data_IF_893057038917
#
_entry.id   IF_893057038917
#
_cell.length_a   1.000
_cell.length_b   1.000
_cell.length_c   1.000
_cell.angle_alpha   90.00
_cell.angle_beta   90.00
_cell.angle_gamma   90.00
#
_symmetry.space_group_name_H-M   'P 1'
#
loop_
_entity.id
_entity.type
_entity.pdbx_description
1 polymer ?
#
# COMPACT_ATOMS: atom_id res chain seq x y z
N UNK A 1 -1.21 7.95 -15.72
CA UNK A 1 -1.14 9.12 -14.51
C UNK A 1 -0.77 7.73 -13.38
N UNK A 2 -0.35 8.47 -12.45
CA UNK A 2 0.18 7.62 -11.05
C UNK A 2 -0.45 8.33 -10.26
N UNK A 3 -1.23 7.26 -9.01
CA UNK A 3 -2.43 8.01 -8.00
C UNK A 3 -0.85 8.17 -7.00
N UNK A 4 -2.07 9.55 -6.50
CA UNK A 4 -1.27 10.07 -5.51
C UNK A 4 -1.08 9.16 -4.05
N UNK A 5 -0.38 9.25 -3.12
CA UNK A 5 0.62 8.63 -2.11
C UNK A 5 0.12 9.46 -0.63
N UNK A 6 -0.64 9.23 0.10
CA UNK A 6 -0.65 9.73 1.72
C UNK A 6 -0.42 8.89 2.59
N UNK A 7 0.79 9.14 3.23
CA UNK A 7 1.29 8.42 4.79
C UNK A 7 -0.09 8.42 6.13
N UNK A 8 -0.34 7.89 6.78
CA UNK A 8 -0.63 8.19 8.03
C UNK A 8 0.50 8.36 8.54
N UNK A 9 0.19 9.27 10.06
CA UNK A 9 1.61 9.44 10.58
C UNK A 9 2.32 8.50 11.90
N UNK A 10 1.14 7.22 11.70
CA UNK A 10 2.23 5.99 12.10
C UNK A 10 2.94 5.54 11.15
N UNK A 11 2.21 5.55 9.76
CA UNK A 11 3.10 5.10 8.47
C UNK A 11 4.23 5.70 8.48
N UNK A 12 4.43 7.13 8.97
CA UNK A 12 6.00 7.85 8.84
C UNK A 12 6.58 7.31 9.79
N UNK A 13 6.24 7.16 11.07
CA UNK A 13 7.16 6.77 12.16
C UNK A 13 7.48 5.34 11.50
N UNK A 14 6.95 4.59 11.23
CA UNK A 14 7.25 3.11 10.87
C UNK A 14 8.27 2.83 10.08
N UNK A 15 7.93 3.90 8.47
CA UNK A 15 9.20 4.02 7.72
C UNK A 15 10.58 5.05 8.19
N UNK A 16 10.32 6.14 9.54
CA UNK A 16 11.42 6.63 10.00
C UNK A 16 12.21 5.64 10.63
N UNK A 17 11.41 4.42 11.46
CA UNK A 17 12.19 3.64 12.12
C UNK A 17 12.96 2.43 11.20
N UNK A 18 12.69 2.22 9.86
CA UNK A 18 13.66 0.93 8.81
C UNK A 18 15.07 1.54 8.59
N UNK A 19 16.08 0.66 8.51
CA UNK A 19 17.31 0.73 8.54
C UNK A 19 17.64 1.12 7.33
N UNK A 20 18.45 2.11 6.33
CA UNK A 20 18.69 2.06 5.09
C UNK A 20 18.59 1.71 4.06
N UNK A 21 18.74 0.53 4.22
CA UNK A 21 18.55 -0.88 3.16
C UNK A 21 16.97 -0.56 2.92
N UNK A 22 16.50 -1.48 3.72
CA UNK A 22 14.98 -1.75 4.16
C UNK A 22 14.03 -0.06 3.87
N UNK A 23 14.49 0.24 4.02
CA UNK A 23 13.51 2.18 4.06
C UNK A 23 13.84 2.73 2.55
N UNK A 24 14.64 1.49 1.54
CA UNK A 24 15.71 2.53 0.36
C UNK A 24 14.35 1.07 -1.08
N UNK A 25 14.48 -0.01 -0.21
CA UNK A 25 14.09 -1.06 -0.61
C UNK A 25 11.83 -0.91 -0.58
N UNK A 26 11.79 -0.15 0.82
CA UNK A 26 10.17 0.31 0.67
C UNK A 26 9.33 1.04 0.16
N UNK A 27 10.42 2.46 0.08
CA UNK A 27 10.42 3.19 -0.88
C UNK A 27 10.16 3.23 -2.68
N UNK A 28 11.11 2.41 -2.92
CA UNK A 28 10.76 1.65 -4.44
C UNK A 28 9.80 1.46 -4.49
N UNK A 29 9.50 0.00 -3.30
CA UNK A 29 8.26 -0.57 -3.96
C UNK A 29 7.01 0.61 -3.73
N UNK A 30 6.74 1.25 -2.90
CA UNK A 30 5.70 2.20 -2.44
C UNK A 30 5.61 3.10 -3.90
N UNK A 31 6.77 3.18 -4.26
CA UNK A 31 6.73 4.69 -5.32
C UNK A 31 6.15 3.52 -6.55
N UNK A 32 6.66 2.41 -6.83
CA UNK A 32 6.18 1.40 -8.03
C UNK A 32 4.80 1.08 -8.06
N UNK A 33 4.19 0.84 -6.75
CA UNK A 33 3.08 0.78 -6.49
C UNK A 33 1.59 1.57 -6.96
N UNK A 34 2.19 3.13 -6.32
CA UNK A 34 1.41 4.18 -7.07
C UNK A 34 1.27 4.28 -8.25
N UNK A 35 1.85 3.81 -9.26
CA UNK A 35 1.78 3.69 -10.44
C UNK A 35 0.48 2.25 -11.25
N UNK A 36 -0.07 1.60 -10.14
CA UNK A 36 -1.01 1.05 -10.35
C UNK A 36 -1.51 0.09 -8.85
N UNK A 37 -1.60 0.86 -8.01
CA UNK A 37 -2.27 0.26 -7.02
C UNK A 37 -3.70 -0.08 -6.78
N UNK A 38 -4.32 -0.59 -7.87
CA UNK A 38 -5.67 -1.37 -7.59
C UNK A 38 -5.19 -3.05 -7.59
N UNK A 39 -6.21 -3.34 -6.76
CA UNK A 39 -6.38 -5.27 -6.63
C UNK A 39 -5.24 -5.62 -7.87
N UNK A 40 -5.11 -6.52 -7.30
CA UNK A 40 -4.26 -7.94 -8.26
C UNK A 40 -5.29 -8.35 -9.06
N UNK A 41 -6.95 -8.68 -8.63
CA UNK A 41 -7.65 -9.44 -8.99
C UNK A 41 -8.28 -8.27 -10.59
N UNK A 42 -8.10 -6.86 -10.29
CA UNK A 42 -8.24 -5.92 -11.01
C UNK A 42 -6.61 -5.55 -12.26
N UNK A 43 -5.88 -6.08 -11.86
CA UNK A 43 -4.45 -6.34 -12.90
C UNK A 43 -3.28 -5.39 -11.91
N UNK A 44 -3.69 -4.66 -10.91
CA UNK A 44 -3.06 -3.81 -10.33
C UNK A 44 -1.94 -4.79 -9.28
N UNK A 45 -0.72 -4.14 -8.36
CA UNK A 45 -0.10 -4.54 -7.70
C UNK A 45 -0.56 -4.94 -6.21
N UNK A 46 -1.97 -4.62 -5.62
CA UNK A 46 -2.59 -4.53 -4.27
C UNK A 46 -2.96 -6.15 -4.07
N UNK A 47 -1.99 -7.25 -3.39
CA UNK A 47 -2.57 -8.48 -2.51
C UNK A 47 -4.30 -7.96 -1.57
N UNK A 48 -5.54 -8.18 -1.86
CA UNK A 48 -6.42 -7.81 -1.17
C UNK A 48 -6.46 -8.46 -0.25
N UNK A 49 -6.73 -7.58 0.90
CA UNK A 49 -6.80 -8.57 2.50
C UNK A 49 -8.41 -8.34 2.92
N UNK A 50 -9.02 -9.50 3.87
CA UNK A 50 -10.06 -9.98 4.03
C UNK A 50 -10.11 -10.19 6.08
N UNK A 51 -11.03 -10.52 6.21
CA UNK A 51 -11.21 -10.78 7.74
C UNK A 51 -10.30 -11.82 8.04
N UNK A 52 -9.34 -11.84 9.45
CA UNK A 52 -8.24 -12.47 9.67
C UNK A 52 -8.56 -12.77 11.21
N UNK A 53 -8.76 -13.95 12.10
CA UNK A 53 -8.90 -13.72 13.50
C UNK A 53 -9.59 -12.81 14.04
N UNK A 54 -10.70 -12.09 13.41
CA UNK A 54 -11.58 -11.15 14.23
C UNK A 54 -11.08 -9.82 13.50
N UNK A 55 -10.34 -9.71 13.16
CA UNK A 55 -9.74 -8.07 12.33
C UNK A 55 -10.02 -8.10 11.10
N UNK A 56 -11.37 -7.40 11.03
CA UNK A 56 -11.70 -7.24 9.56
C UNK A 56 -10.96 -6.19 8.65
N UNK A 57 -10.29 -6.29 8.12
CA UNK A 57 -9.36 -5.62 6.64
C UNK A 57 -9.99 -5.54 5.60
N UNK A 58 -11.01 -6.10 5.57
CA UNK A 58 -11.87 -5.69 4.21
C UNK A 58 -12.20 -4.49 3.45
N UNK A 59 -11.45 -4.37 2.17
CA UNK A 59 -11.01 -2.50 1.58
C UNK A 59 -9.51 -2.75 1.59
N UNK A 60 -8.89 -3.39 2.63
CA UNK A 60 -7.85 -2.91 1.84
C UNK A 60 -6.36 -3.85 1.47
N UNK A 61 -5.56 -3.38 1.00
CA UNK A 61 -4.59 -3.98 0.08
C UNK A 61 -3.17 -4.14 0.87
N UNK A 62 -2.19 -5.22 0.63
CA UNK A 62 -1.31 -5.25 0.80
C UNK A 62 -0.27 -5.47 -0.38
N UNK A 63 1.10 -5.47 -0.30
CA UNK A 63 2.02 -5.81 -0.73
C UNK A 63 3.07 -6.31 0.09
N UNK A 64 4.11 -7.35 -0.52
CA UNK A 64 5.23 -8.19 0.21
C UNK A 64 5.93 -7.73 -0.22
N UNK A 65 7.52 -7.48 0.61
CA UNK A 65 8.93 -7.29 -0.22
C UNK A 65 9.25 -8.90 0.07
N UNK A 66 9.94 -9.03 -1.01
CA UNK A 66 10.32 -10.73 -0.96
C UNK A 66 11.47 -10.66 0.11
N UNK A 67 12.26 -9.85 0.42
CA UNK A 67 14.10 -10.14 0.87
C UNK A 67 13.58 -9.31 2.00
N UNK A 68 13.05 -8.58 2.70
CA UNK A 68 12.38 -7.83 3.98
C UNK A 68 11.52 -8.66 4.61
N UNK A 69 10.64 -9.35 4.20
CA UNK A 69 9.77 -9.93 4.65
C UNK A 69 8.11 -9.05 4.70
N UNK A 70 8.83 -7.58 4.66
CA UNK A 70 7.66 -6.49 5.36
C UNK A 70 6.75 -6.21 4.31
N UNK A 71 5.47 -5.63 4.98
CA UNK A 71 4.46 -5.27 4.50
C UNK A 71 3.95 -3.86 4.22
N UNK A 72 3.49 -3.48 3.31
CA UNK A 72 3.07 -2.65 3.18
C UNK A 72 1.26 -2.29 2.94
N UNK A 73 0.56 -2.28 3.67
CA UNK A 73 -1.06 -2.01 4.02
C UNK A 73 -1.86 -0.86 3.49
N UNK A 74 -2.74 -0.84 3.11
CA UNK A 74 -2.93 0.89 2.57
C UNK A 74 -4.29 0.13 1.70
N UNK A 75 -5.33 1.40 1.44
CA UNK A 75 -6.40 1.59 0.86
C UNK A 75 -6.38 2.39 -0.13
N UNK A 76 -7.67 2.07 -1.17
CA UNK A 76 -7.33 3.46 -1.93
C UNK A 76 -8.55 4.24 -1.78
N UNK A 77 -8.24 5.72 -1.95
CA UNK A 77 -9.67 7.01 -2.03
C UNK A 77 -9.47 7.17 -3.11
N UNK A 78 -10.69 6.89 -3.69
CA UNK A 78 -11.48 7.34 -5.14
C UNK A 78 -12.22 8.93 -4.94
N UNK A 79 -11.34 9.97 -5.19
CA UNK A 79 -12.18 11.02 -5.22
C UNK A 79 -12.92 11.56 -6.64
N UNK A 80 -14.11 10.91 -6.57
CA UNK A 80 -14.94 11.21 -7.64
C UNK A 80 -14.87 12.74 -7.94
N UNK A 81 -14.58 13.17 -9.69
CA UNK A 81 -15.14 14.15 -10.01
C UNK A 81 -16.83 13.95 -9.61
N UNK A 82 -17.47 14.31 -8.76
CA UNK A 82 -19.08 14.37 -9.00
C UNK A 82 -19.54 14.93 -10.59
N UNK A 83 -19.11 14.40 -11.67
CA UNK A 83 -19.80 14.60 -12.69
C UNK A 83 -21.46 14.94 -12.51
N UNK A 84 -21.77 16.17 -12.38
CA UNK A 84 -23.50 16.69 -12.55
C UNK A 84 -23.81 15.71 -13.52
#
# INVERSE_FOLDING_TARGET
MRWQIKFYEEAVRDMESLDGSTKKEVIKGTIKVSQNPLPNTEGGYGKPLGNHSGVNLTGFLKIKFKQSGLRVVYFLERKGEIVN
#
